data_IF_634193264222
#
_entry.id   IF_634193264222
#
_cell.length_a   1.000
_cell.length_b   1.000
_cell.length_c   1.000
_cell.angle_alpha   90.00
_cell.angle_beta   90.00
_cell.angle_gamma   90.00
#
_symmetry.space_group_name_H-M   'P 1'
#
loop_
_entity.id
_entity.type
_entity.pdbx_description
1 polymer ?
#
# COMPACT_ATOMS: atom_id res chain seq x y z
N UNK A 1 -6.78 -20.80 -17.90
CA UNK A 1 -8.02 -19.66 -18.36
C UNK A 1 -8.67 -19.49 -17.13
N UNK A 2 -8.84 -18.35 -16.54
CA UNK A 2 -9.32 -17.49 -15.59
C UNK A 2 -10.64 -17.10 -16.29
N UNK A 3 -11.82 -18.05 -16.34
CA UNK A 3 -13.14 -17.46 -16.83
C UNK A 3 -13.47 -16.67 -15.18
N UNK A 4 -14.19 -14.97 -16.13
CA UNK A 4 -14.93 -14.56 -15.09
C UNK A 4 -16.19 -15.06 -15.47
N UNK A 5 -16.83 -15.88 -14.06
CA UNK A 5 -18.44 -16.31 -13.81
C UNK A 5 -18.69 -15.22 -13.18
N UNK A 6 -20.05 -14.63 -14.18
CA UNK A 6 -20.73 -13.46 -13.37
C UNK A 6 -21.53 -14.11 -12.59
N UNK A 7 -21.94 -13.63 -11.29
CA UNK A 7 -22.66 -13.82 -10.10
C UNK A 7 -24.13 -13.92 -10.26
N UNK A 8 -25.17 -14.91 -10.29
CA UNK A 8 -26.19 -14.78 -10.35
C UNK A 8 -27.39 -13.64 -9.47
N UNK A 9 -26.04 -13.41 -8.43
CA UNK A 9 -26.88 -12.57 -7.66
C UNK A 9 -25.68 -11.07 -7.39
N UNK A 10 -26.41 -10.32 -7.17
CA UNK A 10 -25.52 -9.51 -7.02
C UNK A 10 -24.44 -9.10 -5.76
N UNK A 11 -23.12 -9.27 -5.92
CA UNK A 11 -22.20 -9.51 -4.84
C UNK A 11 -22.05 -7.87 -4.16
N UNK A 12 -23.14 -7.46 -2.80
CA UNK A 12 -23.50 -6.27 -2.05
C UNK A 12 -22.15 -6.00 -1.60
N UNK A 13 -21.25 -6.56 -1.35
CA UNK A 13 -19.86 -6.28 -0.57
C UNK A 13 -18.71 -6.11 -1.23
N UNK A 14 -18.85 -6.31 -2.64
CA UNK A 14 -17.99 -6.26 -3.58
C UNK A 14 -17.81 -5.05 -4.18
N UNK A 15 -16.52 -4.01 -4.17
CA UNK A 15 -16.51 -2.84 -4.89
C UNK A 15 -15.55 -3.19 -5.92
N UNK A 16 -16.02 -2.81 -6.78
CA UNK A 16 -14.80 -3.29 -8.14
C UNK A 16 -14.10 -2.00 -8.99
N UNK A 17 -13.19 -1.85 -8.67
CA UNK A 17 -12.37 -0.60 -9.42
C UNK A 17 -11.35 -0.77 -10.12
N UNK A 18 -11.85 -0.50 -11.41
CA UNK A 18 -10.92 -0.31 -12.76
C UNK A 18 -9.76 0.38 -12.30
N UNK A 19 -8.80 -0.33 -12.22
CA UNK A 19 -7.56 0.72 -12.56
C UNK A 19 -6.57 1.00 -13.76
N UNK A 20 -6.92 -0.41 -14.49
CA UNK A 20 -6.08 -0.97 -15.69
C UNK A 20 -6.85 -0.88 -16.96
N UNK A 21 -6.92 0.17 -18.02
CA UNK A 21 -7.75 0.02 -18.88
C UNK A 21 -7.30 -1.51 -19.73
N UNK A 22 -7.99 -2.27 -20.47
CA UNK A 22 -8.18 -3.44 -21.41
C UNK A 22 -8.37 -2.49 -22.62
N UNK A 23 -7.35 -2.94 -23.57
CA UNK A 23 -7.32 -2.68 -25.05
C UNK A 23 -7.21 -3.92 -25.99
N UNK A 24 -8.23 -3.83 -27.34
CA UNK A 24 -8.26 -4.88 -27.99
C UNK A 24 -7.68 -4.36 -29.12
N UNK A 25 -7.07 -5.38 -29.58
CA UNK A 25 -6.01 -4.90 -31.01
C UNK A 25 -6.90 -5.12 -32.30
N UNK A 26 -8.23 -5.78 -31.91
CA UNK A 26 -9.29 -5.93 -33.09
C UNK A 26 -10.61 -5.23 -32.81
N UNK A 27 -11.45 -4.50 -33.57
CA UNK A 27 -12.62 -4.00 -33.85
C UNK A 27 -13.70 -4.83 -33.73
N UNK A 28 -13.63 -5.84 -32.13
CA UNK A 28 -14.65 -6.90 -32.19
C UNK A 28 -15.60 -6.30 -31.31
N UNK A 29 -16.67 -5.59 -31.93
CA UNK A 29 -17.90 -4.91 -30.99
C UNK A 29 -19.02 -6.23 -30.66
N UNK A 30 -18.22 -7.56 -30.18
CA UNK A 30 -19.39 -8.56 -29.73
C UNK A 30 -19.02 -8.54 -28.23
N UNK A 31 -19.91 -9.37 -27.65
CA UNK A 31 -19.44 -9.39 -26.25
C UNK A 31 -18.78 -10.13 -25.22
N UNK A 32 -17.66 -10.66 -26.11
CA UNK A 32 -16.48 -11.59 -26.06
C UNK A 32 -14.98 -11.15 -26.74
N UNK A 33 -14.73 -9.98 -26.65
CA UNK A 33 -13.37 -9.29 -27.00
C UNK A 33 -12.14 -10.44 -26.82
N UNK A 34 -11.46 -10.72 -27.81
CA UNK A 34 -10.40 -11.51 -27.79
C UNK A 34 -9.23 -10.65 -27.94
N UNK A 35 -8.18 -11.09 -27.07
CA UNK A 35 -6.80 -10.33 -27.51
C UNK A 35 -6.94 -8.87 -26.98
N UNK A 36 -7.36 -9.23 -25.46
CA UNK A 36 -7.49 -7.73 -24.48
C UNK A 36 -5.69 -7.80 -23.95
N UNK A 37 -5.05 -6.58 -24.38
CA UNK A 37 -3.75 -6.14 -24.22
C UNK A 37 -3.77 -5.02 -22.98
N UNK A 38 -2.99 -5.03 -22.11
CA UNK A 38 -2.61 -4.26 -20.47
C UNK A 38 -1.78 -3.44 -20.22
N UNK A 39 -1.68 -2.11 -20.16
CA UNK A 39 0.00 -1.70 -20.33
C UNK A 39 0.07 -1.76 -18.84
N UNK A 40 1.42 -2.05 -18.13
CA UNK A 40 1.63 -1.66 -16.96
C UNK A 40 3.10 -0.86 -17.00
N UNK A 41 2.39 -0.03 -16.47
CA UNK A 41 3.59 1.18 -16.14
C UNK A 41 4.59 0.70 -14.69
N UNK A 42 5.60 -0.05 -15.25
CA UNK A 42 6.51 -0.47 -14.04
C UNK A 42 7.22 0.99 -13.33
N UNK A 43 7.62 1.93 -13.97
CA UNK A 43 8.13 2.85 -13.09
C UNK A 43 7.51 4.32 -13.84
N UNK A 44 7.10 5.03 -12.84
CA UNK A 44 6.37 6.42 -12.84
C UNK A 44 7.01 7.13 -12.09
N UNK A 45 6.70 8.15 -12.59
CA UNK A 45 7.46 9.83 -12.02
C UNK A 45 6.72 9.78 -10.33
N UNK A 46 5.89 9.96 -10.25
CA UNK A 46 4.82 9.70 -9.10
C UNK A 46 5.28 8.85 -7.85
N UNK A 47 5.95 7.95 -8.39
CA UNK A 47 6.85 6.49 -7.02
C UNK A 47 8.22 7.61 -7.05
N UNK A 48 8.49 8.31 -7.77
CA UNK A 48 10.14 9.06 -7.53
C UNK A 48 9.55 10.52 -7.01
N UNK A 49 8.55 11.15 -6.90
CA UNK A 49 7.48 12.30 -6.23
C UNK A 49 7.43 11.75 -4.93
N UNK A 50 6.66 10.42 -4.89
CA UNK A 50 6.40 10.19 -3.75
C UNK A 50 7.55 9.73 -2.58
N UNK A 51 8.43 8.47 -2.98
CA UNK A 51 9.92 8.92 -2.56
C UNK A 51 10.57 9.95 -1.88
N UNK A 52 10.93 10.50 -2.95
CA UNK A 52 11.05 12.27 -2.57
C UNK A 52 10.85 13.08 -1.29
N UNK A 53 9.06 12.80 -1.43
CA UNK A 53 8.82 13.58 -0.48
C UNK A 53 8.50 12.76 0.85
N UNK A 54 8.79 11.31 0.88
CA UNK A 54 9.14 10.45 2.18
C UNK A 54 10.24 10.86 2.83
N UNK A 55 11.58 11.01 2.00
CA UNK A 55 12.65 11.39 2.11
C UNK A 55 12.91 12.58 3.04
N UNK A 56 12.40 13.51 2.84
CA UNK A 56 12.74 14.63 2.67
C UNK A 56 11.58 14.97 3.96
N UNK A 57 10.30 14.38 4.52
CA UNK A 57 10.04 14.14 5.54
C UNK A 57 11.20 13.45 6.88
N UNK A 58 11.86 12.47 6.28
CA UNK A 58 12.27 11.71 7.27
C UNK A 58 13.53 12.28 7.69
N UNK A 59 14.16 13.51 6.67
CA UNK A 59 15.07 14.62 7.00
C UNK A 59 15.46 15.46 7.80
N UNK A 60 13.51 15.38 7.84
CA UNK A 60 12.94 16.77 8.85
C UNK A 60 12.84 17.94 8.20
N UNK A 61 13.19 18.10 6.77
CA UNK A 61 12.86 19.26 5.64
C UNK A 61 11.57 19.34 5.38
N UNK A 62 10.60 19.32 6.43
CA UNK A 62 9.54 19.38 6.17
C UNK A 62 8.60 20.49 5.12
N UNK A 63 9.63 21.61 5.20
CA UNK A 63 8.95 22.71 3.65
C UNK A 63 8.97 22.05 2.93
N UNK A 64 10.30 21.38 1.71
CA UNK A 64 10.63 20.50 0.76
C UNK A 64 9.67 19.62 0.68
N UNK A 65 8.99 18.67 1.82
CA UNK A 65 8.22 17.89 1.50
C UNK A 65 6.47 18.38 1.44
N UNK A 66 6.67 19.32 2.22
CA UNK A 66 5.32 19.86 1.68
C UNK A 66 4.51 20.82 0.90
N UNK A 67 5.88 21.60 -0.31
CA UNK A 67 6.32 22.08 -1.42
C UNK A 67 5.78 20.51 -2.34
N UNK A 68 6.36 19.51 -2.13
CA UNK A 68 6.18 18.35 -3.14
C UNK A 68 4.88 17.91 -2.85
N UNK A 69 4.57 17.76 -2.17
CA UNK A 69 2.65 17.22 -1.86
C UNK A 69 1.66 18.55 -2.24
N UNK A 70 2.25 19.41 -2.39
CA UNK A 70 1.20 20.36 -2.74
C UNK A 70 1.50 20.81 -4.42
N UNK A 71 2.64 20.11 -5.13
CA UNK A 71 3.03 20.03 -6.42
C UNK A 71 2.28 18.90 -6.59
N UNK A 72 2.49 17.87 -6.03
CA UNK A 72 1.66 16.20 -6.22
C UNK A 72 0.37 16.26 -5.99
N UNK A 73 -0.47 17.83 -5.36
CA UNK A 73 -1.74 16.95 -5.42
C UNK A 73 -2.46 18.57 -6.23
N UNK A 74 -1.95 19.67 -6.92
CA UNK A 74 -1.85 20.29 -8.21
C UNK A 74 -1.76 19.40 -9.16
N UNK A 75 -0.96 18.74 -9.39
CA UNK A 75 -0.74 17.65 -10.88
C UNK A 75 -1.42 16.38 -10.60
N UNK A 76 -1.99 15.98 -9.65
CA UNK A 76 -2.44 14.71 -9.75
C UNK A 76 -4.28 14.70 -9.79
N UNK A 77 -4.51 15.99 -8.95
CA UNK A 77 -6.25 15.98 -8.75
C UNK A 77 -6.93 17.48 -9.32
N UNK A 78 -5.51 18.54 -9.74
CA UNK A 78 -5.77 19.73 -9.95
C UNK A 78 -6.48 20.55 -9.07
N UNK A 79 -6.14 20.68 -7.79
CA UNK A 79 -6.34 21.27 -6.52
C UNK A 79 -5.18 21.34 -5.39
N UNK A 80 -4.81 22.73 -5.15
CA UNK A 80 -4.15 22.95 -4.30
C UNK A 80 -5.01 23.23 -3.02
N UNK A 81 -4.83 22.81 -1.72
CA UNK A 81 -5.52 23.10 -1.01
C UNK A 81 -5.14 24.53 0.29
N UNK A 82 -6.00 25.59 0.04
CA UNK A 82 -5.65 26.56 0.76
C UNK A 82 -5.53 26.75 2.36
N UNK A 83 -4.76 25.97 2.78
CA UNK A 83 -4.53 25.53 4.40
C UNK A 83 -3.02 25.92 5.10
N UNK A 84 -2.73 25.99 6.04
CA UNK A 84 -1.75 26.69 6.94
C UNK A 84 -0.85 25.67 7.21
N UNK A 85 0.53 25.72 6.52
CA UNK A 85 1.55 24.76 6.29
C UNK A 85 1.79 23.86 7.87
N UNK A 86 1.40 24.72 8.69
CA UNK A 86 1.15 23.40 10.34
C UNK A 86 0.25 22.36 10.04
N UNK A 87 -0.52 22.70 9.48
CA UNK A 87 -1.71 21.60 9.36
C UNK A 87 -0.72 20.12 9.01
N UNK A 88 0.08 20.24 7.67
CA UNK A 88 0.28 19.00 7.31
C UNK A 88 1.34 18.56 8.30
N UNK A 89 2.09 19.34 9.40
CA UNK A 89 2.93 18.66 10.33
C UNK A 89 1.98 18.16 11.54
N UNK A 90 0.80 18.38 11.28
CA UNK A 90 -0.12 18.41 12.68
C UNK A 90 -0.60 17.30 12.48
N UNK A 91 -0.44 16.14 13.37
CA UNK A 91 -0.92 14.84 14.22
C UNK A 91 -1.47 14.49 15.25
N UNK A 92 -2.61 13.61 15.50
CA UNK A 92 -2.83 12.85 16.90
C UNK A 92 -1.62 11.44 17.19
N UNK A 93 -1.45 11.45 18.54
CA UNK A 93 -0.39 11.13 18.76
C UNK A 93 -0.75 9.55 19.22
N UNK A 94 -2.08 9.48 18.78
CA UNK A 94 -3.18 7.90 18.67
C UNK A 94 -2.59 7.38 17.68
N UNK A 95 -1.91 8.37 16.48
CA UNK A 95 -1.17 7.51 15.01
C UNK A 95 0.16 6.72 15.18
N UNK A 96 0.86 7.14 16.55
CA UNK A 96 1.84 5.67 16.73
C UNK A 96 1.03 4.59 17.07
N UNK A 97 -0.43 4.24 17.35
CA UNK A 97 -0.61 3.01 17.52
C UNK A 97 -0.85 2.34 16.14
N UNK A 98 -0.57 3.30 14.67
CA UNK A 98 -0.73 2.56 13.39
C UNK A 98 0.57 2.72 12.49
N UNK A 99 1.52 3.46 12.61
CA UNK A 99 2.63 3.62 12.35
C UNK A 99 3.57 3.61 13.35
N UNK A 100 4.32 2.62 13.21
CA UNK A 100 5.51 2.12 14.47
C UNK A 100 6.90 1.79 13.87
N UNK A 101 7.14 2.29 12.98
CA UNK A 101 8.98 1.63 12.45
C UNK A 101 9.91 1.73 13.56
N UNK A 102 11.44 0.79 13.77
CA UNK A 102 12.24 0.18 14.43
C UNK A 102 12.70 1.40 15.00
N UNK A 103 12.82 2.58 13.82
CA UNK A 103 13.53 3.81 14.42
C UNK A 103 13.04 5.34 15.34
N UNK A 104 11.51 4.68 15.16
CA UNK A 104 10.69 5.89 15.76
C UNK A 104 10.49 6.70 15.02
N UNK A 105 9.60 7.68 15.51
CA UNK A 105 8.86 8.77 14.64
C UNK A 105 8.93 10.08 14.82
N UNK A 106 9.48 11.58 15.11
CA UNK A 106 8.81 12.61 15.98
C UNK A 106 6.67 12.66 14.99
N UNK A 107 6.38 13.62 16.01
CA UNK A 107 5.05 13.87 15.48
C UNK A 107 4.65 14.45 14.31
N UNK A 108 5.76 15.72 13.50
CA UNK A 108 6.13 15.66 12.11
C UNK A 108 5.85 14.60 11.52
N UNK A 109 7.01 14.10 11.68
CA UNK A 109 7.09 13.10 10.48
C UNK A 109 6.01 12.08 10.45
N UNK A 110 5.27 11.57 11.82
CA UNK A 110 4.51 11.10 11.60
C UNK A 110 3.06 11.31 10.81
N UNK A 111 2.93 12.98 11.19
CA UNK A 111 2.08 13.41 10.27
C UNK A 111 2.20 13.44 8.61
N UNK A 112 3.09 13.54 8.64
CA UNK A 112 3.44 13.87 6.99
C UNK A 112 3.44 12.20 6.42
N UNK A 113 4.40 11.39 6.82
CA UNK A 113 4.88 10.38 6.69
C UNK A 113 3.36 9.29 6.29
N UNK A 114 2.32 9.55 7.62
CA UNK A 114 1.02 8.78 6.99
C UNK A 114 0.58 9.29 6.18
N UNK A 115 0.43 10.52 5.81
CA UNK A 115 -0.21 11.37 4.72
C UNK A 115 0.09 10.73 3.39
N UNK A 116 1.50 10.45 3.68
CA UNK A 116 2.71 10.36 1.85
C UNK A 116 1.85 8.59 1.94
N UNK A 117 1.74 7.72 2.71
CA UNK A 117 1.81 6.59 3.20
C UNK A 117 -0.20 6.06 2.42
N UNK A 118 -0.82 6.91 2.95
CA UNK A 118 -2.11 7.02 2.60
C UNK A 118 -1.97 7.19 0.75
N UNK A 119 -1.47 8.41 0.21
CA UNK A 119 -0.95 8.58 -1.18
C UNK A 119 -0.75 7.56 -1.94
N UNK A 120 0.46 7.21 -1.32
CA UNK A 120 1.06 5.63 -2.08
C UNK A 120 0.08 4.35 -1.75
N UNK A 121 -0.53 4.22 -0.92
CA UNK A 121 -1.98 3.01 -1.03
C UNK A 121 -2.63 3.43 -1.99
N UNK A 122 -3.70 4.88 -2.50
CA UNK A 122 -4.03 5.10 -3.79
C UNK A 122 -3.30 5.03 -4.74
N UNK A 123 -2.26 5.50 -4.85
CA UNK A 123 -1.32 5.13 -6.23
C UNK A 123 -1.52 3.96 -6.75
N UNK A 124 -0.50 3.08 -5.96
CA UNK A 124 0.38 1.94 -6.14
C UNK A 124 -0.54 0.82 -5.78
N UNK A 125 -2.07 1.14 -5.89
CA UNK A 125 -3.06 -0.52 -5.32
C UNK A 125 -3.38 -0.82 -6.74
N UNK A 126 -3.15 -2.20 -6.78
CA UNK A 126 -3.15 -3.00 -7.70
C UNK A 126 -1.89 -3.49 -8.13
N UNK A 127 -0.30 -2.97 -8.20
CA UNK A 127 0.97 -2.89 -8.40
C UNK A 127 1.75 -3.83 -7.66
N UNK A 128 0.80 -4.36 -6.44
CA UNK A 128 1.99 -4.99 -5.44
C UNK A 128 2.70 -4.09 -5.01
N UNK A 129 3.07 -3.31 -4.62
CA UNK A 129 3.48 -2.28 -3.84
C UNK A 129 3.67 -2.19 -2.44
N UNK A 130 2.32 -2.52 -2.08
CA UNK A 130 1.31 -2.24 -0.51
C UNK A 130 2.07 -3.00 0.70
N UNK A 131 2.79 -4.17 0.18
CA UNK A 131 3.29 -4.73 1.04
C UNK A 131 4.75 -4.08 1.75
N UNK A 132 5.68 -3.80 0.67
CA UNK A 132 6.91 -3.22 1.35
C UNK A 132 6.30 -2.18 2.41
N UNK A 133 5.42 -0.96 1.85
CA UNK A 133 4.50 -0.31 3.06
C UNK A 133 4.48 -0.65 4.51
N UNK A 134 3.30 -1.76 3.96
CA UNK A 134 3.40 -2.76 5.63
C UNK A 134 4.12 -2.71 6.13
N UNK A 135 5.54 -3.52 5.66
CA UNK A 135 6.57 -4.24 6.32
C UNK A 135 7.45 -2.83 7.14
N UNK A 136 7.59 -1.70 5.98
CA UNK A 136 8.46 -0.63 6.79
C UNK A 136 8.05 -0.18 7.39
N UNK A 137 6.57 0.00 7.43
CA UNK A 137 6.20 0.77 9.05
C UNK A 137 5.59 0.12 9.65
N UNK A 138 5.59 -1.08 9.49
CA UNK A 138 4.62 -1.88 11.13
C UNK A 138 3.28 -1.96 11.08
N UNK A 139 2.71 -1.80 9.87
CA UNK A 139 1.29 -1.75 9.88
C UNK A 139 0.57 -2.83 9.50
N UNK A 140 -0.27 -2.90 11.12
CA UNK A 140 -1.44 -3.99 11.28
C UNK A 140 -1.99 -4.38 9.77
N UNK A 141 -2.05 -5.98 9.40
CA UNK A 141 -3.20 -6.46 8.19
C UNK A 141 -4.28 -6.54 9.24
N UNK A 142 -5.32 -6.21 8.99
CA UNK A 142 -6.69 -7.06 9.45
C UNK A 142 -7.63 -7.13 8.23
N UNK A 143 -8.86 -7.57 8.21
CA UNK A 143 -9.78 -7.74 7.14
C UNK A 143 -11.00 -8.37 8.40
N UNK A 144 -12.43 -7.69 7.66
CA UNK A 144 -13.26 -7.78 7.99
C UNK A 144 -13.41 -9.51 7.83
N UNK A 145 -13.69 -10.95 9.11
CA UNK A 145 -13.78 -12.14 8.53
C UNK A 145 -14.72 -12.57 9.91
N UNK A 146 -15.75 -13.41 9.51
CA UNK A 146 -16.88 -14.41 10.04
C UNK A 146 -15.79 -15.50 10.37
N UNK A 147 -14.76 -15.76 10.10
CA UNK A 147 -13.80 -16.63 10.18
C UNK A 147 -13.31 -17.04 11.58
N UNK A 148 -13.47 -18.20 12.89
CA UNK A 148 -12.93 -18.40 13.57
C UNK A 148 -11.37 -18.84 13.66
N UNK A 149 -11.00 -19.13 12.32
CA UNK A 149 -9.79 -19.33 12.07
C UNK A 149 -8.71 -18.11 11.74
N UNK A 150 -9.59 -16.67 11.46
CA UNK A 150 -8.90 -15.61 11.11
C UNK A 150 -7.84 -14.92 12.16
N UNK A 151 -6.78 -15.35 12.00
CA UNK A 151 -5.78 -14.15 12.66
C UNK A 151 -5.36 -13.20 11.94
N UNK A 152 -5.58 -11.81 12.51
CA UNK A 152 -4.55 -10.72 11.74
C UNK A 152 -3.03 -10.62 11.54
N UNK A 153 -2.65 -10.21 11.07
CA UNK A 153 -1.23 -9.87 10.96
C UNK A 153 -1.01 -8.66 11.81
N UNK A 154 -0.63 -8.84 12.77
CA UNK A 154 -0.01 -7.55 13.73
C UNK A 154 1.14 -7.03 13.55
N UNK A 155 1.45 -6.08 13.75
CA UNK A 155 2.45 -5.27 13.45
C UNK A 155 3.97 -5.60 13.51
N UNK A 156 4.57 -6.54 14.24
CA UNK A 156 5.78 -7.31 13.90
C UNK A 156 5.51 -8.73 13.62
N UNK A 157 4.18 -9.26 12.97
CA UNK A 157 4.10 -10.54 12.57
C UNK A 157 5.26 -11.52 11.82
N UNK A 158 5.77 -12.21 11.78
CA UNK A 158 6.96 -13.33 11.11
C UNK A 158 6.16 -13.30 10.09
N UNK A 159 5.06 -13.86 9.74
CA UNK A 159 4.30 -14.26 8.72
C UNK A 159 4.38 -13.15 7.70
N UNK A 160 4.86 -11.77 7.70
CA UNK A 160 4.20 -10.80 7.04
C UNK A 160 5.74 -11.17 5.70
N UNK A 161 6.61 -12.13 5.82
CA UNK A 161 7.77 -12.56 5.41
C UNK A 161 7.56 -13.75 4.51
N UNK A 162 7.59 -13.86 3.19
CA UNK A 162 7.33 -14.90 2.57
C UNK A 162 8.47 -16.16 2.86
N UNK A 163 8.19 -17.13 2.92
CA UNK A 163 8.60 -18.53 3.19
C UNK A 163 9.56 -18.85 2.15
N UNK A 164 11.14 -19.11 2.52
CA UNK A 164 11.75 -20.01 1.58
C UNK A 164 10.92 -20.94 1.37
N UNK A 165 11.27 -21.60 -0.27
CA UNK A 165 10.46 -22.52 -0.85
C UNK A 165 11.58 -23.94 -0.16
N UNK A 166 10.49 -24.83 -0.03
CA UNK A 166 10.78 -25.85 0.30
C UNK A 166 12.14 -26.42 -0.14
N UNK A 167 12.04 -26.75 -0.81
CA UNK A 167 13.23 -27.42 -2.16
C UNK A 167 14.24 -26.88 -1.05
N UNK A 168 14.50 -25.67 -1.25
CA UNK A 168 15.36 -24.86 -0.88
C UNK A 168 15.92 -24.90 0.60
N UNK A 169 14.84 -24.90 1.60
CA UNK A 169 14.81 -25.61 2.96
C UNK A 169 15.50 -26.78 3.12
N UNK A 170 15.19 -28.09 2.36
CA UNK A 170 15.29 -29.50 2.21
C UNK A 170 17.36 -29.48 1.89
N UNK A 171 17.66 -28.40 0.96
CA UNK A 171 18.97 -28.11 0.83
C UNK A 171 20.09 -27.81 1.55
N UNK A 172 18.94 -27.31 2.58
CA UNK A 172 20.34 -26.59 4.14
C UNK A 172 19.22 -25.08 4.28
N UNK A 173 18.71 -24.39 3.46
CA UNK A 173 18.36 -23.33 4.32
C UNK A 173 17.76 -23.20 5.42
N UNK A 174 18.06 -22.21 5.96
CA UNK A 174 17.14 -22.13 7.57
C UNK A 174 15.96 -21.57 7.01
N UNK A 175 14.67 -22.31 7.40
CA UNK A 175 13.55 -21.56 7.37
C UNK A 175 13.13 -20.26 8.19
N UNK A 176 12.11 -19.38 7.53
CA UNK A 176 12.16 -17.94 8.02
C UNK A 176 11.16 -18.82 8.96
N UNK A 177 11.18 -17.55 10.61
CA UNK A 177 10.25 -17.85 11.52
C UNK A 177 9.24 -17.66 11.41
N UNK A 178 7.52 -18.49 11.38
CA UNK A 178 6.29 -18.38 11.48
C UNK A 178 5.85 -18.34 12.99
N UNK A 179 6.31 -18.67 14.27
CA UNK A 179 5.55 -18.57 15.35
C UNK A 179 5.44 -16.68 15.91
N UNK A 180 4.28 -16.87 15.99
CA UNK A 180 4.14 -15.51 16.58
C UNK A 180 4.95 -15.70 18.63
N UNK A 181 6.10 -14.64 18.57
CA UNK A 181 6.79 -14.66 19.80
C UNK A 181 5.34 -14.45 21.01
N UNK A 182 5.02 -15.40 21.50
CA UNK A 182 3.98 -15.30 22.86
C UNK A 182 4.94 -14.24 23.50
N UNK A 183 4.17 -13.58 24.18
CA UNK A 183 4.69 -12.34 25.17
C UNK A 183 4.86 -13.81 26.26
N UNK A 184 6.19 -13.69 26.35
CA UNK A 184 6.15 -14.60 27.95
C UNK A 184 4.93 -14.07 28.94
N UNK A 185 4.49 -14.32 29.38
CA UNK A 185 3.31 -14.40 30.40
C UNK A 185 4.20 -14.52 31.93
#
# INVERSE_FOLDING_TARGET
HSLFTSSPSPVKEGFYMAKFDEISSSESTGSKPRELYVTNVLLTVDEVLLNRMEAYAMRKDYNRAIDDLVEYMQGKFGFMPAVERSVYTTTDRANYNVISPTYGLTLKQLALVKTILDFRRKEFFQEGLRWFDIRRFHLSVRRSSKSRYYFPLEKEDPRKLLQIPTQAIERGLRPNPRERNAPQR
#
